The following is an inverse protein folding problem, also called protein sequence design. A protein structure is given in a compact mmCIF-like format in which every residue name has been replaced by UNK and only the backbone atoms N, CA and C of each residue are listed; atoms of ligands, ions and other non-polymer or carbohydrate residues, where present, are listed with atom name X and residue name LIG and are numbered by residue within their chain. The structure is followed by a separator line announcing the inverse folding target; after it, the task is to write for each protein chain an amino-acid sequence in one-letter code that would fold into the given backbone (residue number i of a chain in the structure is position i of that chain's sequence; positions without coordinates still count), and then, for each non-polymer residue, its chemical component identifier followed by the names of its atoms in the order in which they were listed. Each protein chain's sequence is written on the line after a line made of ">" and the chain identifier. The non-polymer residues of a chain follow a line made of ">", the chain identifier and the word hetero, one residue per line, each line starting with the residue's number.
data_IF_051699886935
#
_entry.id   IF_051699886935
#
_cell.length_a   1.000
_cell.length_b   1.000
_cell.length_c   1.000
_cell.angle_alpha   90.00
_cell.angle_beta   90.00
_cell.angle_gamma   90.00
#
_symmetry.space_group_name_H-M   'P 1'
#
loop_
_entity.id
_entity.type
_entity.pdbx_description
1 polymer ?
#
# COMPACT_ATOMS: atom_id res chain seq x y z
N UNK A 1 -26.08 -0.69 43.29
CA UNK A 1 -26.77 -1.06 42.16
C UNK A 1 -25.78 -0.12 41.02
N UNK A 2 -24.89 -0.63 40.48
CA UNK A 2 -24.86 -1.66 39.70
C UNK A 2 -26.47 -1.79 38.26
N UNK A 3 -25.98 -0.84 37.49
CA UNK A 3 -26.53 -0.94 36.11
C UNK A 3 -25.65 -0.50 34.83
N UNK A 4 -24.81 -1.28 33.98
CA UNK A 4 -24.49 -1.04 33.07
C UNK A 4 -25.23 -1.84 32.15
N UNK A 5 -25.40 -1.93 30.87
CA UNK A 5 -24.89 -1.90 29.79
C UNK A 5 -24.96 -1.03 28.67
N UNK A 6 -24.62 -0.49 27.48
CA UNK A 6 -24.72 -0.17 26.00
C UNK A 6 -23.65 -0.72 25.05
N UNK A 7 -23.75 -1.99 24.76
CA UNK A 7 -23.29 -2.18 23.43
C UNK A 7 -22.23 -1.51 22.47
N UNK A 8 -21.46 -1.84 22.47
CA UNK A 8 -20.63 -1.34 21.60
C UNK A 8 -20.50 -1.89 20.55
N UNK A 9 -21.00 -1.66 19.30
CA UNK A 9 -21.11 -1.90 17.93
C UNK A 9 -19.85 -2.49 17.45
N UNK A 10 -19.65 -4.11 16.98
CA UNK A 10 -18.43 -4.40 16.35
C UNK A 10 -19.07 -3.89 14.92
N UNK A 11 -18.26 -3.35 14.34
CA UNK A 11 -18.43 -3.14 12.63
C UNK A 11 -17.86 -4.41 12.00
N UNK A 12 -18.65 -5.32 11.33
CA UNK A 12 -18.65 -6.52 10.56
C UNK A 12 -18.32 -6.02 9.52
N UNK A 13 -16.95 -6.16 8.68
CA UNK A 13 -17.12 -5.91 7.34
C UNK A 13 -17.58 -7.19 6.34
N UNK A 14 -18.67 -6.99 6.02
CA UNK A 14 -19.26 -8.52 5.50
C UNK A 14 -19.11 -8.33 3.72
N UNK A 15 -18.21 -8.33 3.10
CA UNK A 15 -17.47 -8.32 1.59
C UNK A 15 -18.50 -9.64 0.95
N UNK A 16 -19.71 -9.00 0.63
CA UNK A 16 -20.61 -10.53 0.08
C UNK A 16 -20.17 -10.49 -1.68
N UNK A 17 -18.80 -11.11 -2.43
CA UNK A 17 -18.94 -11.44 -3.68
C UNK A 17 -20.08 -12.28 -3.80
N UNK A 18 -20.90 -11.33 -5.10
CA UNK A 18 -21.73 -11.88 -5.85
C UNK A 18 -21.00 -12.32 -7.02
N UNK A 19 -21.09 -14.26 -6.65
CA UNK A 19 -20.67 -15.14 -7.74
C UNK A 19 -21.47 -14.87 -8.57
N UNK A 20 -21.24 -14.72 -10.35
CA UNK A 20 -21.87 -14.01 -11.69
C UNK A 20 -22.03 -15.82 -11.97
N UNK A 21 -22.91 -17.17 -12.07
CA UNK A 21 -23.04 -18.30 -12.89
C UNK A 21 -23.01 -18.12 -14.32
N UNK A 22 -22.13 -18.81 -15.07
CA UNK A 22 -21.95 -19.07 -16.50
C UNK A 22 -21.89 -20.12 -16.82
N UNK A 23 -22.85 -20.71 -17.53
CA UNK A 23 -23.67 -21.76 -17.76
C UNK A 23 -22.60 -22.77 -18.83
N UNK A 24 -22.84 -24.54 -17.88
CA UNK A 24 -22.38 -25.47 -18.70
C UNK A 24 -22.97 -25.86 -20.03
N UNK A 25 -21.67 -25.65 -21.47
CA UNK A 25 -21.91 -25.81 -22.14
C UNK A 25 -21.56 -27.64 -22.53
N UNK A 26 -22.19 -28.98 -22.70
CA UNK A 26 -22.38 -29.94 -22.79
C UNK A 26 -21.96 -30.13 -24.62
N UNK A 27 -20.62 -30.91 -24.14
CA UNK A 27 -20.01 -30.93 -25.82
C UNK A 27 -19.87 -32.56 -25.78
N UNK A 28 -20.65 -32.73 -26.92
CA UNK A 28 -21.71 -34.01 -27.65
C UNK A 28 -20.47 -34.59 -27.99
N UNK A 29 -20.49 -36.15 -27.76
CA UNK A 29 -19.44 -36.92 -28.49
C UNK A 29 -20.46 -37.64 -29.74
N UNK A 30 -20.07 -37.66 -30.91
CA UNK A 30 -20.71 -39.13 -32.10
C UNK A 30 -19.74 -40.11 -31.90
N UNK A 31 -20.75 -41.27 -32.24
CA UNK A 31 -20.69 -42.39 -31.83
C UNK A 31 -19.46 -43.35 -32.50
N UNK A 32 -19.19 -44.25 -32.08
CA UNK A 32 -17.92 -45.39 -32.80
C UNK A 32 -19.09 -46.01 -33.66
N UNK A 33 -17.65 -46.82 -34.36
CA UNK A 33 -17.67 -47.76 -34.97
C UNK A 33 -16.41 -48.08 -34.94
N UNK A 34 -16.57 -49.67 -34.80
CA UNK A 34 -15.88 -50.80 -35.35
C UNK A 34 -15.36 -51.28 -37.04
N UNK A 35 -14.42 -51.38 -37.16
CA UNK A 35 -13.91 -52.27 -38.50
C UNK A 35 -12.77 -52.56 -38.14
N UNK A 36 -12.26 -54.34 -38.43
CA UNK A 36 -11.24 -54.71 -38.26
C UNK A 36 -10.96 -55.41 -39.22
N UNK A 37 -9.41 -55.61 -39.83
CA UNK A 37 -8.42 -56.67 -40.54
C UNK A 37 -7.60 -55.86 -41.13
N UNK A 38 -7.01 -56.37 -41.92
CA UNK A 38 -5.42 -57.13 -41.04
C UNK A 38 -3.98 -57.36 -41.32
N UNK A 39 -3.46 -57.54 -40.31
CA UNK A 39 -2.15 -57.24 -39.94
C UNK A 39 -1.11 -56.90 -41.18
N UNK A 40 -0.04 -55.61 -40.84
CA UNK A 40 0.94 -54.95 -41.80
C UNK A 40 2.19 -55.36 -40.52
N UNK A 41 3.01 -56.08 -40.86
CA UNK A 41 4.39 -56.15 -39.92
C UNK A 41 5.27 -54.79 -39.47
N UNK A 42 5.92 -54.45 -38.60
CA UNK A 42 6.64 -53.16 -37.83
C UNK A 42 7.60 -52.92 -38.42
N UNK A 43 7.56 -51.74 -39.21
CA UNK A 43 8.96 -50.76 -39.72
C UNK A 43 9.67 -50.46 -38.17
N UNK A 44 10.97 -50.91 -38.21
CA UNK A 44 11.45 -50.32 -36.88
C UNK A 44 11.67 -48.87 -36.93
N UNK A 45 10.96 -48.79 -36.26
CA UNK A 45 11.04 -46.94 -35.37
C UNK A 45 12.69 -46.63 -34.86
N UNK A 46 12.83 -45.94 -35.43
CA UNK A 46 14.49 -45.05 -35.51
C UNK A 46 14.11 -44.91 -33.85
N UNK A 47 15.19 -44.64 -32.95
CA UNK A 47 14.42 -44.46 -31.62
C UNK A 47 15.14 -42.94 -31.70
N UNK A 48 14.19 -42.00 -32.24
CA UNK A 48 14.62 -40.99 -32.05
C UNK A 48 14.58 -40.30 -30.58
N UNK A 49 15.43 -39.86 -30.06
CA UNK A 49 15.91 -39.71 -28.78
C UNK A 49 15.12 -38.22 -28.69
N UNK A 50 14.02 -37.99 -28.00
CA UNK A 50 13.38 -37.11 -27.41
C UNK A 50 14.27 -37.14 -26.13
N UNK A 51 15.30 -35.93 -26.62
CA UNK A 51 15.70 -34.94 -25.18
C UNK A 51 15.15 -35.25 -24.49
N UNK A 52 14.91 -36.01 -23.23
CA UNK A 52 14.25 -35.70 -21.81
C UNK A 52 14.88 -33.81 -21.44
N UNK A 53 14.25 -32.97 -21.93
CA UNK A 53 14.59 -32.23 -20.90
C UNK A 53 14.18 -31.96 -19.40
N UNK A 54 15.47 -32.50 -19.02
CA UNK A 54 15.12 -32.25 -17.31
C UNK A 54 14.47 -31.43 -16.64
N UNK A 55 13.00 -31.24 -16.02
CA UNK A 55 12.68 -30.25 -15.48
C UNK A 55 13.72 -29.71 -14.90
N UNK A 56 14.18 -28.55 -15.16
CA UNK A 56 14.87 -27.59 -13.80
C UNK A 56 14.15 -27.90 -12.82
N UNK A 57 15.07 -28.13 -11.34
CA UNK A 57 14.20 -28.07 -10.60
C UNK A 57 13.43 -26.75 -10.18
N UNK A 58 11.83 -26.67 -9.93
CA UNK A 58 11.25 -25.20 -9.91
C UNK A 58 11.96 -25.22 -8.42
N UNK A 59 11.87 -24.05 -8.49
CA UNK A 59 12.86 -23.65 -7.03
C UNK A 59 11.50 -22.43 -5.91
N UNK A 60 10.79 -23.04 -5.69
CA UNK A 60 9.92 -22.14 -4.83
C UNK A 60 10.72 -21.25 -3.34
N UNK A 61 9.66 -19.98 -3.11
CA UNK A 61 9.74 -19.77 -2.21
C UNK A 61 8.40 -18.88 -1.62
N UNK A 62 8.16 -18.41 -0.63
CA UNK A 62 6.93 -17.84 0.77
C UNK A 62 7.54 -17.03 1.24
N UNK A 63 6.50 -15.92 1.59
CA UNK A 63 6.87 -14.31 1.57
C UNK A 63 5.55 -14.38 2.53
N UNK A 64 5.87 -13.45 3.53
CA UNK A 64 4.77 -13.18 4.42
C UNK A 64 4.50 -11.52 3.85
N UNK A 65 3.82 -11.25 3.25
CA UNK A 65 3.60 -9.53 3.24
C UNK A 65 2.94 -8.66 3.90
N UNK A 66 2.46 -9.41 4.70
CA UNK A 66 1.55 -8.37 6.10
C UNK A 66 2.62 -8.23 7.13
N UNK A 67 3.78 -9.48 7.39
CA UNK A 67 5.02 -8.92 8.22
C UNK A 67 5.57 -7.89 7.57
N UNK A 68 5.92 -8.11 6.28
CA UNK A 68 6.72 -6.72 5.52
C UNK A 68 5.89 -5.25 5.88
N UNK A 69 4.69 -5.22 5.66
CA UNK A 69 3.92 -4.07 5.91
C UNK A 69 4.48 -3.42 7.42
N UNK A 70 3.67 -4.74 8.40
CA UNK A 70 4.36 -3.87 9.56
C UNK A 70 5.80 -3.89 10.33
N UNK A 71 6.86 -4.14 9.51
CA UNK A 71 8.31 -4.08 9.66
C UNK A 71 8.99 -3.06 8.81
N UNK A 72 8.53 -2.50 7.46
CA UNK A 72 8.57 -1.82 6.81
C UNK A 72 8.93 0.04 7.66
N UNK A 73 9.88 0.56 7.87
CA UNK A 73 10.07 1.53 8.38
C UNK A 73 9.81 3.12 7.38
N UNK A 74 9.95 2.62 5.88
CA UNK A 74 8.88 3.51 5.26
C UNK A 74 7.58 3.84 4.96
N UNK A 75 6.86 2.50 5.12
CA UNK A 75 5.66 2.26 5.20
C UNK A 75 4.83 3.13 6.28
N UNK A 76 5.37 2.83 7.38
CA UNK A 76 4.99 3.34 8.90
C UNK A 76 5.28 4.49 9.01
N UNK A 77 6.44 5.26 8.57
CA UNK A 77 6.52 6.96 8.59
C UNK A 77 5.67 7.60 7.81
N UNK A 78 4.60 6.74 6.52
CA UNK A 78 4.41 7.65 5.82
C UNK A 78 3.16 6.89 6.52
N UNK A 79 2.85 6.45 7.34
CA UNK A 79 1.04 5.88 7.83
C UNK A 79 1.43 6.87 8.76
N UNK A 80 2.08 7.20 9.58
CA UNK A 80 1.96 7.84 10.86
C UNK A 80 2.13 9.77 10.04
N UNK A 81 2.38 10.04 9.11
CA UNK A 81 1.83 11.29 8.26
C UNK A 81 0.67 11.43 8.02
N UNK A 82 -0.06 10.43 7.28
CA UNK A 82 -1.29 10.59 7.11
C UNK A 82 -2.61 10.19 8.63
N UNK A 83 -1.44 9.53 9.96
CA UNK A 83 -2.57 10.08 10.72
C UNK A 83 -2.31 11.07 11.41
N UNK A 84 -1.11 11.73 11.47
CA UNK A 84 -1.51 13.01 11.72
C UNK A 84 -2.35 14.56 11.10
N UNK A 85 -1.87 13.98 9.81
CA UNK A 85 -3.11 14.65 8.98
C UNK A 85 -4.66 14.49 9.17
N UNK A 86 -5.28 13.33 10.15
CA UNK A 86 -6.54 13.09 10.33
C UNK A 86 -6.84 13.42 11.36
N UNK A 87 -5.85 13.47 12.37
CA UNK A 87 -5.43 14.23 13.75
C UNK A 87 -5.67 15.61 13.59
N UNK A 88 -4.97 16.44 12.81
CA UNK A 88 -5.67 17.90 12.66
C UNK A 88 -6.56 18.21 11.64
N UNK A 89 -7.15 17.52 10.91
CA UNK A 89 -8.51 17.78 10.28
C UNK A 89 -9.25 16.72 11.88
N UNK A 90 -9.37 16.44 12.67
CA UNK A 90 -10.31 16.23 13.62
C UNK A 90 -9.61 17.14 14.16
N UNK A 91 -8.78 17.77 14.63
CA UNK A 91 -8.55 19.19 15.40
C UNK A 91 -9.47 20.29 14.74
N UNK A 92 -9.36 20.39 13.65
CA UNK A 92 -9.54 21.58 13.03
C UNK A 92 -11.27 21.61 12.90
N UNK A 93 -11.78 20.59 13.29
CA UNK A 93 -13.38 20.43 12.64
C UNK A 93 -13.76 20.67 14.47
N UNK A 94 -13.22 20.50 15.17
CA UNK A 94 -13.41 20.46 16.93
C UNK A 94 -13.30 22.47 16.67
N UNK A 95 -12.22 22.81 16.16
CA UNK A 95 -12.19 24.23 16.30
C UNK A 95 -13.49 25.12 15.79
N UNK A 96 -13.73 24.58 14.03
CA UNK A 96 -14.50 25.31 13.36
C UNK A 96 -16.28 25.14 13.99
N UNK A 97 -16.28 23.71 14.39
CA UNK A 97 -17.55 23.65 15.63
C UNK A 97 -17.70 24.33 16.90
N UNK A 98 -16.91 24.90 17.15
CA UNK A 98 -16.41 25.82 18.43
C UNK A 98 -16.63 27.43 18.10
N UNK A 99 -16.10 27.39 16.87
CA UNK A 99 -16.33 28.71 16.24
C UNK A 99 -17.48 29.71 15.92
N UNK A 100 -18.24 28.25 14.96
CA UNK A 100 -19.74 28.09 14.74
C UNK A 100 -20.72 28.49 15.71
N UNK A 101 -20.75 28.05 16.64
CA UNK A 101 -21.33 27.91 17.61
C UNK A 101 -21.42 29.24 18.69
N UNK A 102 -20.51 29.81 18.44
CA UNK A 102 -19.83 31.14 19.12
C UNK A 102 -20.29 32.21 18.25
N UNK A 103 -20.27 32.39 17.26
CA UNK A 103 -20.74 33.11 15.90
C UNK A 103 -21.99 32.77 16.11
N UNK A 104 -22.98 31.75 16.04
CA UNK A 104 -24.14 31.87 16.20
C UNK A 104 -24.98 32.16 17.30
N UNK A 105 -24.29 32.43 18.79
CA UNK A 105 -24.30 32.94 20.18
C UNK A 105 -24.57 34.58 19.59
N UNK A 106 -23.28 34.66 19.09
CA UNK A 106 -23.17 36.13 18.48
C UNK A 106 -24.21 37.12 17.82
N UNK A 107 -24.67 36.57 16.70
CA UNK A 107 -25.78 36.70 15.88
C UNK A 107 -27.52 36.55 16.67
N UNK A 108 -27.57 35.34 17.99
CA UNK A 108 -28.81 35.55 18.60
C UNK A 108 -29.01 37.09 20.00
N UNK A 109 -27.81 37.42 20.15
CA UNK A 109 -27.67 38.84 20.61
C UNK A 109 -27.98 39.81 19.61
N UNK A 110 -27.62 39.85 18.53
CA UNK A 110 -27.85 41.41 17.45
C UNK A 110 -29.44 41.25 17.27
N UNK A 111 -30.11 42.88 17.29
CA UNK A 111 -31.30 43.05 17.20
C UNK A 111 -31.31 42.48 15.87
N UNK A 112 -32.82 42.12 15.29
CA UNK A 112 -33.34 41.84 14.08
C UNK A 112 -32.84 42.73 13.31
N UNK A 113 -33.03 42.60 12.00
CA UNK A 113 -32.58 43.96 10.73
C UNK A 113 -31.14 43.39 9.96
N UNK A 114 -30.78 44.35 8.75
CA UNK A 114 -30.48 43.95 7.80
C UNK A 114 -28.81 43.76 7.44
N UNK A 115 -28.14 44.54 8.90
CA UNK A 115 -27.06 44.03 9.56
C UNK A 115 -26.89 42.47 10.05
N UNK A 116 -27.75 41.93 10.66
CA UNK A 116 -27.88 40.61 10.86
C UNK A 116 -28.29 39.85 9.86
N UNK A 117 -28.98 39.95 9.14
CA UNK A 117 -29.10 39.02 8.20
C UNK A 117 -27.96 38.87 6.76
N UNK A 118 -26.94 40.25 6.74
CA UNK A 118 -26.03 39.93 6.06
C UNK A 118 -25.40 39.23 6.56
N UNK A 119 -24.71 39.37 7.91
CA UNK A 119 -23.88 38.30 9.13
C UNK A 119 -24.12 36.80 8.91
N UNK A 120 -25.76 36.67 9.06
CA UNK A 120 -26.26 35.34 8.56
C UNK A 120 -25.48 34.55 7.37
N UNK A 121 -25.70 35.44 6.12
CA UNK A 121 -25.47 35.13 5.37
C UNK A 121 -23.74 34.48 5.03
N UNK A 122 -23.46 35.72 5.48
CA UNK A 122 -21.81 35.31 5.83
C UNK A 122 -21.32 34.16 6.63
N UNK A 123 -22.05 33.93 7.67
CA UNK A 123 -21.71 32.73 8.82
C UNK A 123 -22.06 31.53 7.72
N UNK A 124 -23.65 31.03 6.78
CA UNK A 124 -23.96 30.68 6.22
C UNK A 124 -23.18 30.13 5.28
N UNK A 125 -22.01 30.78 4.83
CA UNK A 125 -21.17 31.12 3.47
C UNK A 125 -19.97 30.19 3.88
N UNK A 126 -19.65 30.92 5.34
CA UNK A 126 -17.92 30.41 5.85
C UNK A 126 -18.48 28.26 6.30
N UNK A 127 -19.74 28.43 6.87
CA UNK A 127 -20.09 27.14 7.41
C UNK A 127 -19.85 26.45 5.73
N UNK A 128 -20.42 26.73 4.67
CA UNK A 128 -20.57 25.78 3.46
C UNK A 128 -19.21 25.24 3.28
N UNK A 129 -18.30 26.89 3.40
CA UNK A 129 -17.29 26.52 2.49
C UNK A 129 -16.22 25.53 3.57
N UNK A 130 -16.57 25.34 5.02
CA UNK A 130 -15.73 24.25 5.35
C UNK A 130 -16.19 23.20 4.98
N UNK A 131 -17.47 22.83 5.00
CA UNK A 131 -18.10 21.51 4.80
C UNK A 131 -17.29 21.09 3.61
N UNK A 132 -17.37 21.76 2.05
CA UNK A 132 -16.58 21.40 0.88
C UNK A 132 -15.15 21.13 0.95
N UNK A 133 -14.41 21.96 2.04
CA UNK A 133 -12.86 21.91 2.50
C UNK A 133 -12.93 20.48 2.93
N UNK A 134 -13.54 20.10 4.05
CA UNK A 134 -13.59 18.80 4.97
C UNK A 134 -13.75 17.61 4.48
N UNK A 135 -14.78 17.82 2.99
CA UNK A 135 -15.09 16.71 2.12
C UNK A 135 -14.00 16.75 1.44
N UNK A 136 -13.33 17.65 0.82
CA UNK A 136 -11.80 17.66 0.21
C UNK A 136 -10.68 17.04 0.60
N UNK A 137 -10.60 17.20 1.99
CA UNK A 137 -9.35 16.84 2.82
C UNK A 137 -9.61 15.55 2.94
N UNK A 138 -10.83 14.97 3.47
CA UNK A 138 -11.11 13.83 3.44
C UNK A 138 -10.64 12.68 2.41
N UNK A 139 -11.28 13.35 1.32
CA UNK A 139 -10.76 12.40 -0.18
C UNK A 139 -9.58 12.50 -0.37
N UNK A 140 -8.65 13.50 -0.34
CA UNK A 140 -7.60 13.41 -0.25
C UNK A 140 -6.63 12.59 0.19
N UNK A 141 -7.05 12.36 1.82
CA UNK A 141 -6.39 11.59 2.68
C UNK A 141 -6.92 10.16 2.71
N UNK A 142 -8.07 9.81 1.91
CA UNK A 142 -8.02 8.24 1.49
C UNK A 142 -7.44 7.95 0.14
N UNK A 143 -7.13 8.89 -0.83
CA UNK A 143 -6.55 9.18 -1.76
C UNK A 143 -4.94 8.83 -1.65
N UNK A 144 -4.01 9.26 -0.39
CA UNK A 144 -2.61 9.67 -0.11
C UNK A 144 -2.52 8.16 -0.10
N UNK A 145 -3.29 7.30 1.03
CA UNK A 145 -3.39 6.52 1.86
C UNK A 145 -3.89 5.30 0.85
N UNK A 146 -4.60 4.96 -0.04
CA UNK A 146 -4.36 3.98 -0.81
C UNK A 146 -3.25 4.20 -2.14
N UNK A 147 -2.62 5.18 -2.40
CA UNK A 147 -1.25 5.69 -2.88
C UNK A 147 -0.03 5.17 -2.13
N UNK A 148 -0.08 5.28 -0.94
CA UNK A 148 0.59 4.64 0.01
C UNK A 148 1.05 3.07 -0.30
N UNK A 149 -0.55 2.33 0.01
CA UNK A 149 -0.56 1.18 0.23
C UNK A 149 0.16 0.65 -1.62
N UNK A 150 -0.08 1.07 -2.29
CA UNK A 150 -0.04 0.97 -3.91
C UNK A 150 1.99 0.98 -4.28
N UNK A 151 2.02 2.42 -3.83
CA UNK A 151 3.52 1.87 -3.64
C UNK A 151 4.31 1.10 -3.20
N UNK A 152 3.97 1.15 -1.99
CA UNK A 152 4.83 0.31 -1.10
C UNK A 152 4.57 -1.40 -1.59
N UNK A 153 3.28 -1.56 -2.47
CA UNK A 153 3.34 -2.90 -2.79
C UNK A 153 4.20 -3.50 -3.70
N UNK A 154 4.41 -1.77 -4.90
CA UNK A 154 5.07 -1.80 -6.10
C UNK A 154 6.81 -2.15 -5.16
N UNK A 155 7.27 -1.57 -4.23
CA UNK A 155 8.25 -1.52 -3.87
C UNK A 155 8.71 -3.25 -3.40
N UNK A 156 7.90 -3.60 -2.60
CA UNK A 156 8.15 -4.97 -2.52
C UNK A 156 7.96 -5.95 -3.68
N UNK A 157 7.15 -5.78 -4.42
CA UNK A 157 7.35 -6.77 -5.80
C UNK A 157 8.88 -6.72 -6.49
N UNK A 158 9.21 -5.27 -6.23
CA UNK A 158 10.87 -5.22 -7.04
C UNK A 158 11.98 -5.88 -5.49
N UNK A 159 11.63 -5.44 -4.84
CA UNK A 159 12.67 -6.31 -4.03
C UNK A 159 12.50 -7.75 -3.86
N UNK A 160 11.53 -8.29 -3.99
CA UNK A 160 11.00 -9.87 -4.04
C UNK A 160 11.49 -10.23 -5.57
N UNK A 161 11.57 -9.98 -6.46
CA UNK A 161 11.89 -9.70 -8.17
C UNK A 161 13.39 -9.72 -8.04
N UNK A 162 14.35 -8.88 -7.18
CA UNK A 162 15.75 -8.62 -7.08
C UNK A 162 16.64 -9.65 -6.66
N UNK A 163 15.65 -10.13 -5.42
CA UNK A 163 16.07 -11.29 -4.75
C UNK A 163 15.34 -12.68 -5.46
N UNK A 164 14.92 -13.06 -6.46
CA UNK A 164 14.15 -14.22 -6.55
C UNK A 164 15.50 -14.15 -8.08
N UNK A 165 15.43 -12.93 -8.46
CA UNK A 165 16.64 -13.42 -9.69
C UNK A 165 17.91 -13.90 -9.53
N UNK A 166 18.25 -13.34 -8.14
CA UNK A 166 19.70 -13.98 -7.91
C UNK A 166 19.27 -15.05 -7.25
N UNK A 167 18.38 -15.69 -6.61
CA UNK A 167 18.81 -17.24 -6.29
C UNK A 167 18.30 -17.85 -7.15
N UNK A 168 17.70 -17.65 -8.30
CA UNK A 168 16.52 -18.15 -9.46
C UNK A 168 16.01 -19.41 -8.86
N UNK A 169 14.88 -17.96 -7.97
CA UNK A 169 13.42 -18.56 -7.28
C UNK A 169 12.36 -18.14 -8.75
N UNK A 170 11.94 -19.68 -9.26
CA UNK A 170 10.55 -19.55 -10.18
C UNK A 170 9.31 -19.13 -9.96
N UNK A 171 9.18 -19.10 -8.29
CA UNK A 171 7.85 -19.01 -7.72
C UNK A 171 7.87 -18.06 -6.45
N UNK A 172 7.00 -17.51 -6.21
CA UNK A 172 7.08 -16.49 -4.79
C UNK A 172 5.75 -17.03 -4.36
N UNK A 173 5.15 -17.47 -3.15
CA UNK A 173 3.88 -17.54 -2.85
C UNK A 173 3.63 -16.82 -1.58
N UNK A 174 2.51 -15.99 -1.39
CA UNK A 174 2.34 -15.32 -0.11
C UNK A 174 1.32 -16.10 0.95
N UNK A 175 2.51 -15.98 1.54
CA UNK A 175 1.96 -17.06 2.74
C UNK A 175 1.42 -15.84 4.45
N UNK A 176 0.81 -16.39 5.38
CA UNK A 176 0.37 -15.35 6.47
C UNK A 176 0.69 -16.45 7.75
N UNK A 177 1.70 -15.93 8.42
CA UNK A 177 2.01 -15.98 9.54
C UNK A 177 1.40 -16.24 10.70
N UNK A 178 0.74 -16.10 10.68
CA UNK A 178 -0.96 -15.74 11.98
C UNK A 178 -1.02 -16.89 12.80
N UNK A 179 -0.52 -17.00 13.96
CA UNK A 179 -0.87 -17.60 15.05
C UNK A 179 -2.67 -17.66 14.86
N UNK A 180 -3.15 -19.31 14.92
CA UNK A 180 -4.84 -19.24 15.17
C UNK A 180 -5.48 -19.30 16.87
N UNK A 181 -5.86 -18.73 17.16
CA UNK A 181 -6.23 -18.48 18.02
C UNK A 181 -7.75 -19.24 18.35
N UNK A 182 -7.68 -20.39 19.23
CA UNK A 182 -8.99 -21.36 18.83
C UNK A 182 -10.41 -20.54 19.65
N UNK A 183 -9.87 -19.28 20.52
CA UNK A 183 -11.03 -18.67 21.40
C UNK A 183 -12.10 -17.38 20.40
N UNK A 184 -11.13 -17.18 19.08
CA UNK A 184 -11.34 -16.36 18.47
C UNK A 184 -11.88 -17.10 17.00
N UNK A 185 -13.72 -17.41 17.04
CA UNK A 185 -13.80 -17.75 15.37
C UNK A 185 -13.10 -17.46 14.07
N UNK A 186 -13.06 -16.02 14.15
CA UNK A 186 -13.17 -15.49 12.87
C UNK A 186 -11.23 -15.19 12.79
N UNK A 187 -10.02 -16.11 13.93
CA UNK A 187 -9.23 -15.82 13.70
C UNK A 187 -8.74 -17.53 13.22
N UNK A 188 -9.74 -18.49 12.92
CA UNK A 188 -9.76 -19.79 12.95
C UNK A 188 -10.34 -19.80 11.50
N UNK A 189 -11.45 -19.21 10.89
CA UNK A 189 -11.80 -19.12 9.92
C UNK A 189 -10.74 -18.52 8.86
N UNK A 190 -9.86 -17.60 9.01
CA UNK A 190 -8.71 -16.81 8.31
C UNK A 190 -8.07 -18.49 8.38
N UNK A 191 -7.50 -18.77 9.33
CA UNK A 191 -6.49 -20.00 9.24
C UNK A 191 -7.33 -20.98 8.66
N UNK A 192 -8.00 -21.09 8.19
CA UNK A 192 -8.53 -22.44 7.33
C UNK A 192 -8.23 -22.23 5.74
N UNK A 193 -8.63 -21.02 5.38
CA UNK A 193 -8.95 -20.46 4.32
C UNK A 193 -7.24 -19.96 3.64
N UNK A 194 -6.47 -20.03 4.57
CA UNK A 194 -4.95 -19.88 3.75
C UNK A 194 -4.18 -20.88 2.88
N UNK A 195 -3.99 -20.98 1.87
CA UNK A 195 -3.24 -21.31 1.10
C UNK A 195 -1.98 -21.83 0.90
N UNK A 196 -1.30 -21.94 1.98
CA UNK A 196 -0.09 -22.34 2.26
C UNK A 196 0.41 -22.88 4.17
N UNK A 197 -0.10 -24.44 4.26
CA UNK A 197 -0.31 -24.81 5.65
C UNK A 197 0.85 -25.28 6.41
N UNK A 198 2.11 -25.41 5.40
CA UNK A 198 3.31 -25.94 6.05
C UNK A 198 4.28 -25.50 4.99
N UNK A 199 5.65 -24.49 5.48
CA UNK A 199 6.81 -24.34 4.42
C UNK A 199 7.88 -24.69 5.54
N UNK A 200 9.05 -25.23 5.15
CA UNK A 200 10.52 -25.19 5.18
C UNK A 200 10.80 -23.87 5.86
N UNK A 201 11.24 -23.49 6.78
CA UNK A 201 11.95 -22.01 7.37
C UNK A 201 13.25 -21.74 6.11
N UNK A 202 13.70 -22.56 5.64
CA UNK A 202 14.89 -21.75 4.71
C UNK A 202 14.15 -21.64 3.07
N UNK A 203 12.80 -21.93 3.20
CA UNK A 203 11.81 -21.09 1.97
C UNK A 203 11.59 -19.63 1.95
N UNK A 204 11.56 -19.34 3.51
CA UNK A 204 10.81 -17.90 3.77
C UNK A 204 11.67 -16.83 3.34
N UNK A 205 11.71 -15.91 2.29
CA UNK A 205 12.50 -14.66 2.05
C UNK A 205 12.33 -13.60 3.13
N UNK A 206 11.06 -13.92 3.76
CA UNK A 206 10.62 -12.34 4.23
C UNK A 206 11.63 -11.42 5.06
N UNK A 207 12.56 -11.93 5.27
CA UNK A 207 13.61 -11.29 6.06
C UNK A 207 14.78 -10.57 5.35
N UNK A 208 15.26 -11.15 4.85
CA UNK A 208 15.79 -10.55 3.03
C UNK A 208 15.35 -10.10 2.63
N UNK A 209 14.09 -10.04 1.77
CA UNK A 209 13.31 -8.63 1.83
C UNK A 209 13.42 -7.17 2.27
N UNK A 210 13.04 -8.23 3.46
CA UNK A 210 12.52 -6.62 4.41
C UNK A 210 13.82 -5.87 4.58
N UNK A 211 15.36 -6.81 4.17
CA UNK A 211 16.44 -5.91 4.98
C UNK A 211 16.43 -5.42 3.46
N UNK A 212 16.45 -5.65 2.46
CA UNK A 212 16.52 -4.81 0.72
C UNK A 212 15.60 -3.71 0.92
N UNK A 213 14.37 -3.90 1.25
CA UNK A 213 13.45 -2.30 1.54
C UNK A 213 13.76 -1.60 2.54
N UNK A 214 14.41 -1.91 3.66
CA UNK A 214 15.07 -0.84 5.04
C UNK A 214 16.33 -0.44 4.56
N UNK A 215 16.92 -0.76 3.47
CA UNK A 215 18.92 -0.48 2.97
C UNK A 215 18.19 0.53 2.13
N UNK A 216 17.28 0.38 0.97
CA UNK A 216 16.41 1.57 -0.03
C UNK A 216 16.44 2.20 0.66
N UNK A 217 15.36 2.34 1.93
CA UNK A 217 15.16 3.57 2.52
C UNK A 217 15.85 4.49 3.31
N UNK A 218 16.94 3.71 3.80
CA UNK A 218 18.01 4.74 4.57
C UNK A 218 19.22 5.30 3.34
N UNK A 219 19.58 4.89 2.15
CA UNK A 219 19.70 5.29 1.05
C UNK A 219 18.88 6.65 0.93
N UNK A 220 17.64 6.37 0.09
CA UNK A 220 16.98 7.71 -0.06
C UNK A 220 16.77 9.02 0.75
N UNK A 221 16.97 8.21 2.46
CA UNK A 221 17.58 9.15 3.47
C UNK A 221 18.37 10.03 3.56
N UNK A 222 19.51 9.48 2.98
CA UNK A 222 20.87 10.24 2.75
C UNK A 222 21.00 10.58 1.98
N UNK A 223 20.39 10.60 0.76
CA UNK A 223 20.75 11.62 -0.73
C UNK A 223 19.93 12.83 -0.55
N UNK A 224 18.88 12.98 0.48
CA UNK A 224 18.37 14.69 0.73
C UNK A 224 19.81 15.67 0.42
N UNK A 225 20.42 16.65 -0.69
CA UNK A 225 20.99 17.21 -0.32
C UNK A 225 20.71 18.12 0.74
N UNK A 226 21.78 18.38 1.93
CA UNK A 226 21.86 20.09 2.36
C UNK A 226 21.96 20.78 1.42
N UNK A 227 21.18 21.59 1.69
CA UNK A 227 21.19 22.56 1.13
C UNK A 227 22.20 23.88 1.31
N UNK A 228 22.81 23.72 0.68
CA UNK A 228 24.18 24.59 0.67
C UNK A 228 24.04 25.93 1.27
N UNK A 229 24.33 26.28 2.26
CA UNK A 229 24.29 27.94 2.67
C UNK A 229 25.61 28.40 2.33
N UNK A 230 25.93 28.95 1.02
CA UNK A 230 26.68 29.96 0.91
C UNK A 230 27.18 30.82 1.75
N UNK A 231 28.53 30.69 2.76
CA UNK A 231 28.77 32.06 3.20
C UNK A 231 29.21 33.09 1.81
N UNK A 232 28.34 34.15 2.17
CA UNK A 232 28.59 35.56 1.73
C UNK A 232 29.46 36.58 2.41
N UNK A 233 30.49 36.20 2.78
CA UNK A 233 31.75 36.89 3.43
C UNK A 233 32.38 37.86 2.29
N UNK A 234 32.10 38.96 2.53
CA UNK A 234 32.29 39.92 1.74
C UNK A 234 34.01 40.85 2.73
N UNK A 235 34.92 40.76 1.63
CA UNK A 235 36.15 41.50 2.21
C UNK A 235 37.00 42.03 0.53
N UNK A 236 36.49 43.39 0.58
CA UNK A 236 36.97 43.88 -0.40
C UNK A 236 38.50 44.52 -0.43
N UNK A 237 39.91 43.21 -0.92
CA UNK A 237 40.95 43.35 -0.48
C UNK A 237 41.49 44.48 -1.68
N UNK A 238 41.80 45.71 -1.03
CA UNK A 238 42.32 46.77 -1.94
C UNK A 238 44.01 46.38 -2.71
N UNK A 239 43.82 46.77 -3.95
CA UNK A 239 45.53 46.65 -4.80
C UNK A 239 46.26 46.85 -4.21
N UNK A 240 47.39 46.14 -4.91
CA UNK A 240 48.22 47.39 -5.72
C UNK A 240 48.95 47.00 -7.01
N UNK A 241 48.81 47.78 -7.96
CA UNK A 241 48.96 47.85 -9.22
C UNK A 241 50.86 47.27 -9.47
N UNK A 242 51.07 46.51 -10.47
CA UNK A 242 52.95 46.07 -10.76
C UNK A 242 52.68 47.15 -12.00
N UNK A 243 53.41 48.11 -12.44
CA UNK A 243 53.75 48.85 -13.17
C UNK A 243 54.58 48.04 -14.51
N UNK A 244 54.63 48.55 -15.98
CA UNK A 244 55.10 47.81 -17.24
C UNK A 244 56.37 47.57 -17.23
N UNK A 245 57.46 46.87 -17.24
CA UNK A 245 58.34 46.47 -17.56
C UNK A 245 59.02 46.25 -18.77
N UNK A 246 59.79 47.60 -19.40
CA UNK A 246 60.17 47.62 -20.94
C UNK A 246 61.79 46.22 -21.59
N UNK A 247 61.63 45.96 -22.47
CA UNK A 247 63.11 45.33 -22.76
C UNK A 247 64.05 46.11 -22.97
N UNK A 248 65.42 45.59 -22.92
CA UNK A 248 66.58 45.81 -23.59
C UNK A 248 67.02 44.82 -24.75
#
# INVERSE_FOLDING_TARGET
>A
MRISPSSLHTITWSLTLAFCSVATAQFTQPPTQPVAGPTQSPPTRATSAAGALSPYPTRIAVVDVKQIFEQNNRFKSQMEAIEGQVKKLQEEMTNVQKWALDQQKALGEMPKGPNRDAAEAKLASQIAQYRVNETLKKKNILESEAAVYYNSWRDIERAVEAHCQRHRIDLVVRFDSRNMDPSNRESVMQTVNRSVIYQAPELDITNSVLMMLNAGAAQASAARPATATQPVGGTTARRPYAGPQAPR
#
